data_IF_762920713281
#
_entry.id   IF_762920713281
#
_cell.length_a   1.000
_cell.length_b   1.000
_cell.length_c   1.000
_cell.angle_alpha   90.00
_cell.angle_beta   90.00
_cell.angle_gamma   90.00
#
_symmetry.space_group_name_H-M   'P 1'
#
loop_
_entity.id
_entity.type
_entity.pdbx_description
1 polymer ?
#
# COMPACT_ATOMS: atom_id res chain seq x y z
N UNK A 1 23.40 10.44 -28.22
CA UNK A 1 21.99 10.14 -28.42
C UNK A 1 20.78 9.37 -28.30
N UNK A 2 21.34 8.64 -29.11
CA UNK A 2 20.21 7.80 -28.47
C UNK A 2 19.92 7.39 -27.01
N UNK A 3 20.81 7.53 -26.51
CA UNK A 3 20.38 7.11 -24.84
C UNK A 3 19.74 7.71 -24.31
N UNK A 4 18.96 8.79 -24.30
CA UNK A 4 17.97 9.49 -23.77
C UNK A 4 16.68 8.85 -24.00
N UNK A 5 16.42 8.44 -24.86
CA UNK A 5 15.41 7.47 -24.82
C UNK A 5 15.45 5.99 -23.82
N UNK A 6 16.38 5.83 -23.47
CA UNK A 6 16.42 5.11 -22.12
C UNK A 6 15.74 5.03 -20.63
N UNK A 7 15.65 6.90 -20.90
CA UNK A 7 16.00 7.35 -19.27
C UNK A 7 14.28 7.46 -19.20
N UNK A 8 13.54 7.35 -20.22
CA UNK A 8 12.32 7.47 -19.78
C UNK A 8 11.58 6.46 -19.38
N UNK A 9 12.01 5.34 -19.55
CA UNK A 9 11.45 3.90 -18.51
C UNK A 9 11.28 3.97 -16.86
N UNK A 10 11.81 4.48 -16.69
CA UNK A 10 12.12 4.47 -15.23
C UNK A 10 11.23 5.43 -14.37
N UNK A 11 10.72 6.46 -15.75
CA UNK A 11 9.74 7.25 -14.64
C UNK A 11 9.02 6.57 -13.80
N UNK A 12 8.28 5.91 -14.36
CA UNK A 12 7.41 4.40 -13.58
C UNK A 12 7.76 4.34 -12.25
N UNK A 13 6.78 5.00 -11.38
CA UNK A 13 7.40 4.99 -9.98
C UNK A 13 5.95 4.51 -8.97
N UNK A 14 5.83 3.39 -8.19
CA UNK A 14 4.22 3.59 -7.62
C UNK A 14 4.55 4.46 -5.89
N UNK A 15 3.51 4.58 -5.42
CA UNK A 15 3.78 5.86 -4.35
C UNK A 15 4.58 5.19 -3.58
N UNK A 16 5.21 4.02 -3.06
CA UNK A 16 6.34 4.06 -2.29
C UNK A 16 7.55 3.51 -2.73
N UNK A 17 8.05 3.81 -3.97
CA UNK A 17 9.25 3.94 -4.14
C UNK A 17 9.54 5.15 -3.81
N UNK A 18 10.82 4.94 -3.73
CA UNK A 18 11.74 6.56 -3.54
C UNK A 18 11.40 6.75 -2.11
N UNK A 19 11.16 5.71 -1.39
CA UNK A 19 10.33 5.66 -0.42
C UNK A 19 11.12 6.64 0.74
N UNK A 20 12.05 7.48 0.82
CA UNK A 20 12.52 7.87 1.80
C UNK A 20 11.97 9.72 1.36
N UNK A 21 12.09 9.87 0.52
CA UNK A 21 11.49 11.45 -0.35
C UNK A 21 10.27 11.40 -0.01
N UNK A 22 9.44 10.45 -0.68
CA UNK A 22 8.13 10.68 -0.81
C UNK A 22 7.24 10.13 0.68
N UNK A 23 8.00 9.50 1.63
CA UNK A 23 7.33 9.24 2.63
C UNK A 23 7.29 10.34 3.83
N UNK A 24 8.51 11.96 2.94
CA UNK A 24 8.27 13.07 3.71
C UNK A 24 7.42 13.82 3.31
N UNK A 25 7.10 14.02 2.18
CA UNK A 25 6.22 14.33 1.56
C UNK A 25 5.05 13.85 1.51
N UNK A 26 4.23 12.73 2.02
CA UNK A 26 2.78 12.14 2.03
C UNK A 26 2.66 12.53 3.39
N UNK A 27 1.44 13.31 3.77
CA UNK A 27 0.87 13.37 4.72
C UNK A 27 1.26 12.24 5.84
N UNK A 28 1.00 12.29 7.29
CA UNK A 28 1.02 10.92 7.91
C UNK A 28 0.48 10.13 7.91
N UNK A 29 -1.06 10.38 8.00
CA UNK A 29 -2.02 9.52 7.82
C UNK A 29 -1.72 8.60 6.56
N UNK A 30 -1.39 9.23 5.54
CA UNK A 30 -1.34 8.57 3.97
C UNK A 30 -0.37 7.72 4.73
N UNK A 31 1.14 7.55 5.03
CA UNK A 31 2.37 7.08 5.12
C UNK A 31 2.11 6.21 6.04
N UNK A 32 1.51 5.88 6.90
CA UNK A 32 1.23 5.29 7.92
C UNK A 32 0.05 4.17 7.70
N UNK A 33 -0.93 4.91 6.49
CA UNK A 33 -2.02 3.68 5.98
C UNK A 33 -0.99 2.79 4.92
N UNK A 34 0.05 2.86 4.27
CA UNK A 34 0.76 2.96 3.23
C UNK A 34 1.72 2.13 3.89
N UNK A 35 2.16 2.11 4.65
CA UNK A 35 2.94 1.41 5.44
C UNK A 35 2.38 0.11 6.32
N UNK A 36 1.17 0.34 6.49
CA UNK A 36 0.15 -0.76 7.21
C UNK A 36 -0.17 -1.67 5.89
N UNK A 37 -0.33 -1.35 5.21
CA UNK A 37 -0.97 -1.73 4.50
C UNK A 37 -0.41 -2.64 3.24
N UNK A 38 0.43 -1.98 3.40
CA UNK A 38 1.88 -3.04 1.92
C UNK A 38 2.12 -3.82 3.14
N UNK A 39 2.28 -3.77 4.67
CA UNK A 39 2.60 -5.38 4.88
C UNK A 39 1.68 -6.21 5.33
N UNK A 40 0.40 -5.43 5.28
CA UNK A 40 -1.24 -6.32 5.03
C UNK A 40 -0.71 -7.27 3.67
N UNK A 41 -0.57 -6.62 2.63
CA UNK A 41 -0.73 -7.01 1.48
C UNK A 41 0.42 -8.21 1.33
N UNK A 42 1.74 -7.75 1.76
CA UNK A 42 2.61 -9.21 1.72
C UNK A 42 2.20 -10.03 2.39
N UNK A 43 2.08 -10.09 3.81
CA UNK A 43 1.57 -11.48 4.17
C UNK A 43 -0.03 -11.89 3.42
N UNK A 44 -1.12 -11.55 2.93
CA UNK A 44 -2.15 -12.15 1.73
C UNK A 44 -1.23 -12.64 0.60
N UNK A 45 -0.44 -12.45 0.16
CA UNK A 45 0.25 -12.79 -0.98
C UNK A 45 0.83 -13.76 -0.67
N UNK A 46 1.15 -14.31 0.92
CA UNK A 46 2.51 -15.51 0.52
C UNK A 46 1.62 -16.58 1.29
N UNK A 47 2.13 -17.47 0.52
CA UNK A 47 1.75 -19.05 0.48
C UNK A 47 2.14 -20.38 1.85
N UNK A 48 1.65 -20.15 2.82
CA UNK A 48 1.87 -20.93 3.98
C UNK A 48 2.36 -22.13 3.43
N UNK A 49 3.62 -22.82 3.85
CA UNK A 49 4.67 -24.04 3.74
C UNK A 49 4.42 -25.21 4.87
N UNK A 50 3.94 -24.69 5.98
CA UNK A 50 3.21 -25.70 6.97
C UNK A 50 2.18 -25.13 7.75
N UNK A 51 1.71 -25.82 9.08
CA UNK A 51 0.82 -25.48 9.54
C UNK A 51 1.13 -24.19 10.44
N UNK A 52 2.25 -24.05 11.23
CA UNK A 52 2.91 -23.40 12.48
C UNK A 52 3.28 -21.38 11.02
N UNK A 53 3.57 -21.61 10.21
CA UNK A 53 3.19 -20.74 8.99
C UNK A 53 1.75 -20.23 9.07
N UNK A 54 1.16 -20.97 8.95
CA UNK A 54 -0.66 -20.54 8.63
C UNK A 54 -0.64 -19.47 9.59
N UNK A 55 -0.53 -20.43 10.66
CA UNK A 55 -1.13 -19.67 11.97
C UNK A 55 -0.32 -18.10 12.49
N UNK A 56 1.11 -18.40 11.95
CA UNK A 56 1.97 -17.00 11.57
C UNK A 56 0.89 -15.75 10.72
N UNK A 57 0.89 -16.42 9.45
CA UNK A 57 0.25 -15.68 8.68
C UNK A 57 -1.50 -15.18 8.95
N UNK A 58 -1.94 -15.94 9.64
CA UNK A 58 -3.28 -15.21 9.73
C UNK A 58 -3.27 -14.50 11.03
N UNK A 59 -2.19 -14.49 11.83
CA UNK A 59 -2.52 -13.65 13.02
C UNK A 59 -1.77 -12.25 12.47
N UNK A 60 -0.92 -12.30 11.77
CA UNK A 60 -0.52 -10.89 11.14
C UNK A 60 -1.00 -10.34 10.12
N UNK A 61 -1.87 -11.39 9.28
CA UNK A 61 -3.34 -10.68 8.32
C UNK A 61 -4.09 -10.10 9.27
N UNK A 62 -4.62 -11.16 10.38
CA UNK A 62 -5.49 -10.21 11.12
C UNK A 62 -5.14 -8.75 11.81
N UNK A 63 -4.19 -8.61 12.37
CA UNK A 63 -3.86 -7.17 12.88
C UNK A 63 -3.48 -6.24 12.12
N UNK A 64 -2.65 -6.53 10.67
CA UNK A 64 -2.33 -5.78 9.68
C UNK A 64 -3.47 -5.22 9.13
N UNK A 65 -4.11 -6.38 8.26
CA UNK A 65 -5.15 -5.73 7.57
C UNK A 65 -6.77 -5.47 8.37
N UNK A 66 -6.88 -5.48 9.09
CA UNK A 66 -8.14 -4.99 10.21
C UNK A 66 -8.16 -3.98 10.21
N UNK A 67 -9.35 -2.94 9.57
CA UNK A 67 -9.51 -1.54 9.76
C UNK A 67 -9.03 -0.89 8.07
N UNK A 68 -8.17 -1.53 7.34
CA UNK A 68 -7.56 -0.83 6.54
C UNK A 68 -8.27 -0.59 5.26
N UNK A 69 -9.54 -1.12 5.20
CA UNK A 69 -10.50 -1.22 4.22
C UNK A 69 -11.51 0.45 3.95
N UNK A 70 -11.10 0.68 5.97
CA UNK A 70 -12.36 2.04 6.05
C UNK A 70 -11.32 3.23 6.09
N UNK A 71 -9.53 2.48 6.74
CA UNK A 71 -8.66 3.93 6.82
C UNK A 71 -8.88 4.26 4.97
N UNK A 72 -8.87 3.52 4.42
CA UNK A 72 -8.42 3.74 2.55
C UNK A 72 -9.83 4.71 2.23
N UNK A 73 -10.93 3.92 2.60
CA UNK A 73 -12.09 5.14 2.18
C UNK A 73 -12.24 6.30 2.88
N UNK A 74 -11.43 6.32 3.82
CA UNK A 74 -11.55 7.90 4.80
C UNK A 74 -10.82 8.80 4.26
N UNK A 75 -9.59 7.83 4.04
CA UNK A 75 -8.34 8.59 3.02
C UNK A 75 -8.65 9.48 1.57
N UNK A 76 -9.08 8.67 1.30
CA UNK A 76 -9.73 9.06 -0.30
C UNK A 76 -10.83 10.03 -0.25
N UNK A 77 -11.49 10.38 0.52
CA UNK A 77 -12.47 10.99 1.23
C UNK A 77 -11.94 12.41 1.68
N UNK A 78 -11.01 12.42 2.44
CA UNK A 78 -9.91 13.55 2.68
C UNK A 78 -9.32 14.06 2.10
N UNK A 79 -8.59 13.62 1.04
CA UNK A 79 -7.90 14.14 0.66
C UNK A 79 -8.50 13.86 -0.94
N UNK A 80 -9.95 13.99 -1.62
CA UNK A 80 -9.80 14.03 -2.71
C UNK A 80 -9.82 15.27 -3.61
N UNK A 81 -9.08 16.14 -3.17
CA UNK A 81 -9.00 17.02 -4.21
C UNK A 81 -6.92 16.89 -4.51
N UNK A 82 -6.54 16.25 -4.08
CA UNK A 82 -5.48 15.96 -3.86
C UNK A 82 -4.77 14.77 -4.55
N UNK A 83 -4.70 15.26 -6.16
CA UNK A 83 -4.29 14.05 -7.30
C UNK A 83 -3.27 13.20 -6.89
N UNK A 84 -2.49 13.18 -6.51
CA UNK A 84 -1.13 12.93 -6.30
C UNK A 84 -1.64 11.65 -5.61
N UNK A 85 -2.14 11.98 -4.05
CA UNK A 85 -2.26 11.24 -3.35
C UNK A 85 -3.80 10.04 -3.48
N UNK A 86 -4.29 10.37 -4.53
CA UNK A 86 -5.73 10.02 -4.52
C UNK A 86 -5.14 8.67 -5.66
N UNK A 87 -4.30 9.33 -6.50
CA UNK A 87 -3.79 8.06 -7.54
C UNK A 87 -2.94 6.79 -6.67
N UNK A 88 -1.97 7.51 -5.63
CA UNK A 88 -1.20 6.78 -4.62
C UNK A 88 -2.30 5.81 -4.15
N UNK A 89 -3.17 6.16 -3.86
CA UNK A 89 -4.60 5.39 -2.64
C UNK A 89 -4.88 4.59 -3.50
N UNK A 90 -5.45 4.74 -4.89
CA UNK A 90 -5.87 4.04 -5.83
C UNK A 90 -5.21 2.77 -6.00
N UNK A 91 -3.89 2.42 -5.99
CA UNK A 91 -3.10 1.30 -6.52
C UNK A 91 -3.69 0.28 -5.84
N UNK A 92 -4.78 0.39 -4.34
CA UNK A 92 -4.93 -0.53 -3.36
C UNK A 92 -6.06 -1.01 -3.48
N UNK A 93 -6.93 -1.95 -3.25
CA UNK A 93 -7.76 -3.09 -3.84
C UNK A 93 -8.46 -2.54 -2.39
N UNK A 94 -10.11 -1.93 -2.73
CA UNK A 94 -10.80 -1.95 -1.66
C UNK A 94 -11.58 -2.47 -0.71
N UNK A 95 -11.89 -3.83 -0.93
CA UNK A 95 -12.44 -4.78 0.07
C UNK A 95 -11.94 -5.50 0.37
N UNK A 96 -10.85 -5.87 1.00
CA UNK A 96 -9.68 -7.06 0.96
C UNK A 96 -9.91 -7.42 2.81
N UNK A 97 -10.73 -7.15 3.30
CA UNK A 97 -11.20 -7.27 4.36
C UNK A 97 -11.96 -8.63 4.80
N UNK A 98 -11.78 -9.81 5.40
CA UNK A 98 -12.62 -11.14 5.11
C UNK A 98 -13.93 -10.94 6.11
N UNK A 99 -13.87 -10.13 6.92
CA UNK A 99 -14.70 -10.22 8.30
C UNK A 99 -15.22 -8.93 8.47
N UNK A 100 -15.49 -7.56 7.63
CA UNK A 100 -16.17 -6.80 7.84
C UNK A 100 -17.53 -6.76 7.97
#
# INVERSE_FOLDING_TARGET
MIFRLLISLMVFVPCYTAASDQADEWPEDVASFIEQRDLCDHFRGEEPYDEERRKFLEKNIMELCTGTDSKLVDLKEKYRGNSAIIECLSLYEDDIEPNK
#
